data_IF_822665511776
#
_entry.id   IF_822665511776
#
_cell.length_a   1.000
_cell.length_b   1.000
_cell.length_c   1.000
_cell.angle_alpha   90.00
_cell.angle_beta   90.00
_cell.angle_gamma   90.00
#
_symmetry.space_group_name_H-M   'P 1'
#
loop_
_entity.id
_entity.type
_entity.pdbx_description
1 polymer ?
#
# COMPACT_ATOMS: atom_id res chain seq x y z
N UNK A 1 0.48 11.50 -23.61
CA UNK A 1 -0.09 10.25 -23.54
C UNK A 1 0.48 9.55 -22.52
N UNK A 2 0.41 8.01 -21.67
CA UNK A 2 0.80 7.58 -20.61
C UNK A 2 0.08 6.03 -20.56
N UNK A 3 0.92 5.09 -20.67
CA UNK A 3 0.19 3.91 -20.39
C UNK A 3 0.74 3.15 -19.21
N UNK A 4 -0.94 2.41 -18.16
CA UNK A 4 -0.47 2.08 -17.00
C UNK A 4 -1.03 0.74 -16.94
N UNK A 5 -0.02 -0.46 -16.62
CA UNK A 5 -0.51 -1.71 -16.94
C UNK A 5 -0.25 -2.73 -14.90
N UNK A 6 -0.83 -3.36 -15.13
CA UNK A 6 -1.18 -4.24 -13.67
C UNK A 6 -1.01 -5.47 -13.83
N UNK A 7 -0.24 -5.94 -13.23
CA UNK A 7 0.06 -7.55 -13.73
C UNK A 7 0.10 -8.33 -12.18
N UNK A 8 -1.16 -8.70 -11.66
CA UNK A 8 -0.88 -9.79 -10.55
C UNK A 8 -0.06 -11.02 -10.24
N UNK A 9 0.97 -10.86 -9.45
CA UNK A 9 1.81 -11.52 -9.38
C UNK A 9 1.30 -13.13 -8.08
N UNK A 10 2.26 -14.23 -7.90
CA UNK A 10 1.34 -14.86 -7.19
C UNK A 10 2.12 -14.81 -5.71
N UNK A 11 0.59 -15.34 -4.67
CA UNK A 11 0.64 -14.61 -3.53
C UNK A 11 1.68 -15.57 -2.65
N UNK A 12 2.51 -16.37 -3.05
CA UNK A 12 3.85 -17.18 -2.39
C UNK A 12 4.89 -16.55 -3.16
N UNK A 13 6.15 -17.18 -1.94
CA UNK A 13 7.37 -16.33 -2.43
C UNK A 13 8.14 -17.27 -3.10
N UNK A 14 8.59 -16.56 -4.25
CA UNK A 14 9.42 -17.24 -5.03
C UNK A 14 10.84 -17.06 -5.00
N UNK A 15 12.06 -18.34 -5.50
CA UNK A 15 12.60 -18.41 -6.00
C UNK A 15 13.62 -18.80 -7.09
N UNK A 16 14.81 -17.95 -7.01
CA UNK A 16 15.75 -18.24 -8.20
C UNK A 16 16.64 -18.67 -7.76
N UNK A 17 17.12 -20.31 -8.38
CA UNK A 17 18.49 -20.85 -7.77
C UNK A 17 18.48 -20.83 -6.78
N UNK A 18 17.36 -21.08 -5.20
CA UNK A 18 17.59 -21.13 -4.08
C UNK A 18 17.41 -19.53 -3.27
N UNK A 19 17.40 -18.96 -4.08
CA UNK A 19 17.79 -17.66 -3.20
C UNK A 19 16.25 -16.53 -3.51
N UNK A 20 15.48 -16.11 -2.83
CA UNK A 20 14.31 -15.78 -2.61
C UNK A 20 14.07 -14.67 -3.45
N UNK A 21 13.50 -14.23 -3.98
CA UNK A 21 12.69 -12.94 -4.78
C UNK A 21 12.49 -11.75 -3.92
N UNK A 22 13.08 -10.88 -3.78
CA UNK A 22 12.70 -9.54 -2.83
C UNK A 22 12.10 -8.53 -3.78
N UNK A 23 12.05 -8.25 -4.77
CA UNK A 23 11.56 -7.51 -5.91
C UNK A 23 11.44 -8.01 -7.21
N UNK A 24 10.39 -7.51 -7.98
CA UNK A 24 10.41 -7.65 -9.48
C UNK A 24 9.92 -6.32 -10.10
N UNK A 25 10.56 -5.73 -10.55
CA UNK A 25 10.46 -4.31 -10.72
C UNK A 25 10.17 -4.53 -12.71
N UNK A 26 8.99 -4.21 -13.37
CA UNK A 26 8.51 -4.52 -14.41
C UNK A 26 8.51 -3.75 -15.24
N UNK A 27 9.11 -3.58 -16.81
CA UNK A 27 8.79 -2.32 -17.56
C UNK A 27 8.01 -2.84 -19.16
N UNK A 28 7.15 -2.18 -19.79
CA UNK A 28 6.54 -2.11 -20.67
C UNK A 28 7.61 -1.28 -21.73
N UNK A 29 7.24 -1.54 -23.30
CA UNK A 29 7.79 -0.68 -24.21
C UNK A 29 7.27 0.74 -24.46
N UNK A 30 8.17 1.52 -24.23
CA UNK A 30 7.55 2.67 -24.63
C UNK A 30 7.56 2.18 -26.22
N UNK A 31 5.87 2.70 -26.73
CA UNK A 31 5.50 2.70 -28.17
C UNK A 31 5.64 4.32 -28.09
N UNK A 32 5.04 4.58 -30.35
CA UNK A 32 5.24 6.25 -30.16
C UNK A 32 3.56 5.96 -30.17
N UNK A 33 3.81 7.15 -29.65
CA UNK A 33 2.71 8.65 -28.82
C UNK A 33 2.59 8.08 -27.61
N UNK A 34 3.31 7.42 -26.88
CA UNK A 34 3.69 7.59 -25.60
C UNK A 34 4.88 7.55 -24.60
N UNK A 35 5.35 8.40 -24.19
CA UNK A 35 6.64 8.72 -23.77
C UNK A 35 6.72 8.00 -21.84
N UNK A 36 6.19 7.51 -21.52
CA UNK A 36 5.68 7.11 -20.43
C UNK A 36 4.99 5.87 -20.20
N UNK A 37 5.50 4.93 -19.45
CA UNK A 37 5.06 3.30 -19.26
C UNK A 37 5.11 3.36 -17.84
N UNK A 38 4.33 2.85 -16.59
CA UNK A 38 4.00 2.60 -15.87
C UNK A 38 3.63 0.81 -15.33
N UNK A 39 4.89 -0.12 -14.89
CA UNK A 39 4.18 -1.49 -14.90
C UNK A 39 4.24 -1.88 -13.38
N UNK A 40 3.02 -2.43 -12.94
CA UNK A 40 2.94 -2.90 -11.72
C UNK A 40 2.69 -4.23 -11.59
N UNK A 41 3.78 -4.46 -10.61
CA UNK A 41 3.29 -6.19 -10.20
C UNK A 41 3.12 -6.28 -9.06
N UNK A 42 2.52 -7.10 -8.50
CA UNK A 42 2.19 -7.41 -7.33
C UNK A 42 3.04 -8.71 -7.08
N UNK A 43 3.72 -9.04 -5.87
CA UNK A 43 4.68 -9.80 -5.47
C UNK A 43 4.47 -10.53 -3.77
N UNK A 44 3.68 -11.45 -3.72
CA UNK A 44 3.89 -11.61 -1.74
C UNK A 44 3.48 -10.95 -1.11
N UNK A 45 2.50 -9.82 -1.39
CA UNK A 45 2.17 -8.67 -0.44
C UNK A 45 2.83 -7.27 -0.73
N UNK A 46 4.03 -7.51 -1.84
CA UNK A 46 4.25 -6.05 -1.88
C UNK A 46 3.93 -5.75 -3.66
N UNK A 47 3.89 -4.57 -3.86
CA UNK A 47 3.47 -3.99 -4.91
C UNK A 47 5.03 -3.37 -5.63
N UNK A 48 5.54 -4.26 -6.58
CA UNK A 48 6.99 -3.93 -7.57
C UNK A 48 6.24 -2.68 -8.48
N UNK A 49 6.85 -1.52 -8.66
CA UNK A 49 6.72 -0.60 -9.49
C UNK A 49 7.51 -0.06 -10.61
N UNK A 50 7.74 -0.17 -11.68
CA UNK A 50 8.81 0.06 -12.87
C UNK A 50 7.78 1.30 -13.24
N UNK A 51 8.76 2.67 -14.02
CA UNK A 51 8.63 3.85 -15.01
C UNK A 51 9.78 3.87 -15.33
N UNK A 52 9.47 3.52 -17.23
CA UNK A 52 10.44 3.94 -18.11
C UNK A 52 9.73 5.27 -19.24
N UNK A 53 10.60 5.98 -19.06
CA UNK A 53 10.07 7.09 -20.17
C UNK A 53 11.01 7.96 -20.87
N UNK A 54 10.85 8.39 -22.08
CA UNK A 54 11.56 8.79 -23.25
C UNK A 54 11.85 10.32 -22.53
N UNK A 55 13.39 10.32 -22.36
CA UNK A 55 13.46 12.05 -21.86
C UNK A 55 13.73 13.45 -22.31
N UNK A 56 14.09 12.94 -23.60
CA UNK A 56 13.29 14.07 -24.81
C UNK A 56 11.88 14.76 -24.21
N UNK A 57 10.96 13.85 -23.91
CA UNK A 57 9.70 13.46 -24.07
C UNK A 57 9.30 14.32 -22.26
N UNK A 58 9.39 13.19 -21.10
CA UNK A 58 8.89 13.37 -19.92
C UNK A 58 10.34 13.43 -19.34
N UNK A 59 11.20 14.85 -19.28
CA UNK A 59 12.81 14.92 -18.64
C UNK A 59 12.61 14.51 -17.02
N UNK A 60 11.70 15.05 -15.97
CA UNK A 60 11.89 14.65 -14.91
C UNK A 60 11.00 13.33 -14.57
N UNK A 61 11.49 12.58 -14.43
CA UNK A 61 11.31 11.26 -14.44
C UNK A 61 11.13 11.08 -12.52
N UNK A 62 12.69 11.38 -11.88
CA UNK A 62 12.40 11.30 -10.80
C UNK A 62 11.36 12.52 -9.96
N UNK A 63 11.21 13.38 -10.30
CA UNK A 63 9.67 14.26 -9.80
C UNK A 63 8.50 13.45 -9.56
N UNK A 64 8.24 12.53 -11.12
CA UNK A 64 7.45 11.71 -11.53
C UNK A 64 7.50 10.68 -10.02
N UNK A 65 8.36 9.88 -9.74
CA UNK A 65 8.67 8.82 -9.21
C UNK A 65 8.38 9.36 -7.60
N UNK A 66 9.01 10.35 -7.31
CA UNK A 66 8.25 11.11 -5.89
C UNK A 66 7.08 11.09 -5.29
N UNK A 67 6.21 12.16 -6.55
CA UNK A 67 5.17 12.16 -6.50
C UNK A 67 4.12 10.64 -6.51
N UNK A 68 4.25 9.88 -6.96
CA UNK A 68 4.13 8.07 -6.87
C UNK A 68 4.03 7.91 -5.09
N UNK A 69 5.20 7.88 -4.62
CA UNK A 69 5.44 7.77 -3.59
C UNK A 69 4.90 8.44 -2.42
N UNK A 70 4.76 9.96 -2.68
CA UNK A 70 3.62 11.10 -1.69
C UNK A 70 2.35 10.41 -1.92
N UNK A 71 1.69 10.57 -3.23
CA UNK A 71 0.58 9.90 -3.34
C UNK A 71 0.26 8.42 -2.99
N UNK A 72 0.80 7.53 -2.82
CA UNK A 72 0.87 6.50 -1.70
C UNK A 72 0.54 6.57 -0.34
N UNK A 73 1.47 7.44 0.23
CA UNK A 73 1.42 7.89 1.70
C UNK A 73 0.25 8.77 1.83
N UNK A 74 -0.40 9.68 1.30
CA UNK A 74 -1.71 10.45 1.05
C UNK A 74 -2.89 8.94 1.40
N UNK A 75 -2.79 8.14 0.33
CA UNK A 75 -4.04 7.43 0.39
C UNK A 75 -3.78 6.24 1.61
N UNK A 76 -2.48 5.70 1.88
CA UNK A 76 -2.15 5.12 3.26
C UNK A 76 -2.60 5.67 4.55
N UNK A 77 -2.58 7.04 4.21
CA UNK A 77 -3.04 7.86 6.07
C UNK A 77 -4.53 7.84 5.80
N UNK A 78 -5.17 8.05 4.37
CA UNK A 78 -6.77 8.19 4.14
C UNK A 78 -7.08 6.87 4.22
N UNK A 79 -6.57 5.23 4.44
CA UNK A 79 -7.06 4.35 4.29
C UNK A 79 -7.06 4.15 6.10
N UNK A 80 -5.98 4.08 6.37
CA UNK A 80 -5.75 4.32 8.26
C UNK A 80 -7.04 4.77 9.17
N UNK A 81 -7.02 6.32 8.52
CA UNK A 81 -8.00 6.84 9.07
C UNK A 81 -9.93 6.39 9.14
N UNK A 82 -10.28 6.31 7.74
CA UNK A 82 -11.27 5.41 7.29
C UNK A 82 -11.58 3.68 8.31
N UNK A 83 -10.20 3.48 8.38
CA UNK A 83 -10.47 2.00 9.47
C UNK A 83 -10.47 2.19 10.73
N UNK A 84 -9.91 3.48 11.44
CA UNK A 84 -10.25 4.49 12.48
C UNK A 84 -11.46 4.13 12.69
N UNK A 85 -12.04 5.12 11.76
CA UNK A 85 -13.55 5.27 12.05
C UNK A 85 -14.86 4.65 11.85
N UNK A 86 -14.42 3.28 11.12
CA UNK A 86 -15.35 2.19 10.75
C UNK A 86 -15.13 1.02 12.29
N UNK A 87 -13.98 1.14 13.29
CA UNK A 87 -13.83 0.63 14.44
C UNK A 87 -15.08 0.42 15.14
N UNK A 88 -15.73 -0.54 15.77
CA UNK A 88 -17.21 -0.70 16.19
C UNK A 88 -16.33 0.38 17.97
N UNK A 89 -17.28 1.08 18.08
CA UNK A 89 -16.95 1.41 19.87
C UNK A 89 -16.21 0.46 20.80
N UNK A 90 -15.54 0.29 21.61
CA UNK A 90 -14.92 -0.25 22.15
C UNK A 90 -15.98 -0.35 23.45
N UNK A 91 -16.48 -1.51 24.17
CA UNK A 91 -17.44 -1.66 25.47
C UNK A 91 -17.06 -0.94 25.83
N UNK A 92 -17.18 -0.07 26.87
CA UNK A 92 -16.85 0.80 28.02
C UNK A 92 -17.32 -0.30 29.21
N UNK A 93 -16.48 -1.21 29.52
CA UNK A 93 -16.57 -1.96 30.99
C UNK A 93 -16.96 -0.95 32.04
N UNK A 94 -18.47 -1.11 32.80
CA UNK A 94 -18.76 -0.52 33.83
C UNK A 94 -17.95 -1.14 35.13
N UNK A 95 -17.27 -0.08 35.61
CA UNK A 95 -16.34 -0.56 36.91
C UNK A 95 -17.42 -1.15 37.62
N UNK A 96 -16.63 -2.19 38.59
CA UNK A 96 -17.72 -3.29 39.74
C UNK A 96 -18.17 -2.34 40.21
N UNK A 97 -19.74 -2.51 40.81
CA UNK A 97 -20.29 -1.37 41.43
C UNK A 97 -20.17 -2.26 42.69
N UNK A 98 -19.59 -1.45 43.25
CA UNK A 98 -18.81 -1.55 44.75
C UNK A 98 -20.43 -2.17 45.93
N UNK A 99 -20.05 -3.45 46.04
CA UNK A 99 -21.69 -3.64 47.00
C UNK A 99 -21.52 -2.82 48.33
N UNK A 100 -22.89 -2.73 48.74
CA UNK A 100 -22.64 -1.70 49.61
C UNK A 100 -22.37 -3.12 51.01
N UNK A 101 -21.74 -2.77 51.75
CA UNK A 101 -20.94 -3.52 52.87
C UNK A 101 -22.75 -3.39 53.89
N UNK A 102 -23.40 -4.56 54.13
CA UNK A 102 -24.91 -4.58 55.05
C UNK A 102 -23.95 -4.22 56.45
N UNK A 103 -24.21 -2.94 56.67
CA UNK A 103 -24.34 -2.69 58.46
C UNK A 103 -25.46 -3.76 59.14
N UNK A 104 -25.08 -4.87 59.65
CA UNK A 104 -25.78 -5.72 60.44
C UNK A 104 -25.18 -5.05 61.91
N UNK A 105 -25.89 -4.53 62.73
CA UNK A 105 -26.30 -4.27 64.15
C UNK A 105 -26.95 -4.94 64.52
N UNK A 106 -25.74 -5.65 65.90
CA UNK A 106 -26.25 -6.32 67.02
C UNK A 106 -25.28 -6.30 68.07
#
# INVERSE_FOLDING_TARGET
NLVVSNVPGPPVPLYVAGARLRGAYPFGPLIEGSALNITVLSNMGNLDIGVIACPDVAPDIDGLVAGIIEGIEVLRAAAESEVARSAPPTRRTSPPRRAARGDASR
#
